data_IF_156844169739
#
_entry.id   IF_156844169739
#
_cell.length_a   1.000
_cell.length_b   1.000
_cell.length_c   1.000
_cell.angle_alpha   90.00
_cell.angle_beta   90.00
_cell.angle_gamma   90.00
#
_symmetry.space_group_name_H-M   'P 1'
#
loop_
_entity.id
_entity.type
_entity.pdbx_description
1 polymer ?
#
# COMPACT_ATOMS: atom_id res chain seq x y z
N UNK A 1 -34.15 7.14 19.07
CA UNK A 1 -33.00 7.72 19.46
C UNK A 1 -31.99 7.84 18.40
N UNK A 2 -32.33 9.34 17.53
CA UNK A 2 -31.63 9.47 16.33
C UNK A 2 -30.31 9.14 16.57
N UNK A 3 -29.56 8.64 16.00
CA UNK A 3 -28.16 8.44 15.89
C UNK A 3 -28.06 9.36 14.38
N UNK A 4 -27.56 11.09 14.98
CA UNK A 4 -27.16 10.97 13.68
C UNK A 4 -25.85 10.90 13.24
N UNK A 5 -26.07 10.59 11.63
CA UNK A 5 -25.21 10.10 10.61
C UNK A 5 -23.99 11.38 11.06
N UNK A 6 -23.12 11.96 11.95
CA UNK A 6 -22.12 12.59 11.75
C UNK A 6 -21.29 12.25 10.65
N UNK A 7 -21.51 13.66 9.47
CA UNK A 7 -20.70 13.45 8.17
C UNK A 7 -19.06 12.83 8.94
N UNK A 8 -19.01 12.21 8.14
CA UNK A 8 -16.94 11.81 8.53
C UNK A 8 -16.27 12.97 7.34
N UNK A 9 -15.80 13.66 8.13
CA UNK A 9 -14.68 14.53 7.86
C UNK A 9 -13.53 14.34 8.34
N UNK A 10 -12.58 15.14 7.75
CA UNK A 10 -11.17 14.66 8.13
C UNK A 10 -10.95 15.29 9.34
N UNK A 11 -11.35 16.06 9.88
CA UNK A 11 -11.12 17.21 11.14
C UNK A 11 -11.48 16.35 12.09
N UNK A 12 -13.21 15.83 11.95
CA UNK A 12 -13.75 14.55 13.00
C UNK A 12 -12.80 13.61 13.40
N UNK A 13 -12.79 12.92 12.45
CA UNK A 13 -11.51 11.98 12.49
C UNK A 13 -10.22 12.09 13.23
N UNK A 14 -9.65 13.12 12.79
CA UNK A 14 -8.42 13.63 13.36
C UNK A 14 -8.66 13.87 14.71
N UNK A 15 -9.67 14.55 15.00
CA UNK A 15 -9.97 15.35 16.39
C UNK A 15 -10.62 13.93 17.33
N UNK A 16 -11.09 12.62 16.65
CA UNK A 16 -11.76 12.11 17.76
C UNK A 16 -10.54 11.02 17.84
N UNK A 17 -9.75 10.37 17.25
CA UNK A 17 -8.02 10.25 16.87
C UNK A 17 -6.93 10.60 17.99
N UNK A 18 -6.64 12.70 18.05
CA UNK A 18 -6.35 12.83 19.19
C UNK A 18 -7.58 12.76 20.65
N UNK A 19 -8.52 12.78 20.96
CA UNK A 19 -9.15 12.46 21.86
C UNK A 19 -8.77 10.87 22.09
N UNK A 20 -8.90 10.16 21.79
CA UNK A 20 -8.66 8.59 22.24
C UNK A 20 -6.83 8.60 22.60
N UNK A 21 -6.49 9.04 21.34
CA UNK A 21 -4.72 8.78 22.00
C UNK A 21 -4.45 10.18 22.97
N UNK A 22 -5.31 10.87 23.55
CA UNK A 22 -5.02 11.65 24.52
C UNK A 22 -5.55 10.83 26.06
N UNK A 23 -6.75 10.12 25.78
CA UNK A 23 -7.46 9.11 26.76
C UNK A 23 -6.26 8.00 26.90
N UNK A 24 -5.62 7.39 26.39
CA UNK A 24 -5.12 6.43 26.36
C UNK A 24 -3.49 7.14 26.89
N UNK A 25 -3.84 6.85 28.46
CA UNK A 25 -2.46 7.21 28.67
C UNK A 25 -1.55 6.62 28.04
N UNK A 26 -0.55 6.98 27.84
CA UNK A 26 0.86 6.54 27.03
C UNK A 26 1.35 5.56 27.54
N UNK A 27 1.16 4.20 27.03
CA UNK A 27 2.16 3.17 26.99
C UNK A 27 3.15 3.74 25.72
N UNK A 28 4.18 3.78 25.81
CA UNK A 28 5.60 3.17 24.69
C UNK A 28 5.25 2.19 24.02
N UNK A 29 5.55 2.09 22.72
CA UNK A 29 5.33 1.25 21.98
C UNK A 29 6.09 -0.10 22.28
N UNK A 30 5.69 -1.69 22.06
CA UNK A 30 6.44 -2.14 22.80
C UNK A 30 7.16 -2.77 21.74
N UNK A 31 8.34 -1.92 21.72
CA UNK A 31 9.81 -3.03 20.57
C UNK A 31 10.18 -4.11 21.12
N UNK A 32 9.73 -4.51 22.21
CA UNK A 32 10.19 -6.47 22.33
C UNK A 32 9.25 -7.08 21.33
N UNK A 33 8.12 -6.61 21.03
CA UNK A 33 7.57 -7.47 19.60
C UNK A 33 8.53 -7.41 18.57
N UNK A 34 9.26 -6.74 18.39
CA UNK A 34 10.34 -7.28 17.36
C UNK A 34 11.76 -7.97 17.57
N UNK A 35 12.04 -8.62 16.66
CA UNK A 35 13.18 -8.91 16.35
C UNK A 35 14.66 -8.24 17.20
N UNK A 36 15.47 -8.49 17.93
CA UNK A 36 16.37 -7.92 18.69
C UNK A 36 17.31 -6.60 17.74
N UNK A 37 17.34 -6.90 16.80
CA UNK A 37 17.95 -6.75 15.56
C UNK A 37 17.12 -5.06 15.12
N UNK A 38 15.91 -5.56 15.19
CA UNK A 38 14.91 -4.38 14.58
C UNK A 38 15.10 -3.69 15.84
N UNK A 39 14.88 -4.12 17.17
CA UNK A 39 14.56 -3.16 18.28
C UNK A 39 16.21 -2.62 18.58
N UNK A 40 17.47 -2.54 18.31
CA UNK A 40 18.44 -2.07 18.06
C UNK A 40 18.41 -1.04 17.10
N UNK A 41 17.89 -1.09 15.62
CA UNK A 41 17.63 -0.36 15.17
C UNK A 41 16.80 0.88 15.09
N UNK A 42 15.63 0.78 15.63
CA UNK A 42 15.02 1.22 16.57
C UNK A 42 15.58 2.73 17.89
N UNK A 43 16.39 1.62 18.98
CA UNK A 43 16.92 2.34 19.81
C UNK A 43 18.26 3.19 19.73
N UNK A 44 19.31 2.66 18.45
CA UNK A 44 20.08 3.60 17.19
C UNK A 44 19.19 4.70 16.77
N UNK A 45 18.15 5.06 16.21
CA UNK A 45 17.58 5.63 15.76
C UNK A 45 17.06 6.87 16.73
N UNK A 46 16.43 6.47 17.44
CA UNK A 46 16.11 6.95 18.88
C UNK A 46 17.84 8.06 19.56
N UNK A 47 18.25 7.29 19.63
CA UNK A 47 19.73 7.81 20.55
C UNK A 47 20.49 9.06 19.33
N UNK A 48 20.78 8.87 18.25
CA UNK A 48 21.86 9.30 17.70
C UNK A 48 20.64 10.32 16.29
N UNK A 49 19.66 10.25 16.41
CA UNK A 49 18.79 11.23 15.07
C UNK A 49 17.16 11.77 16.20
N UNK A 50 16.97 11.57 17.43
CA UNK A 50 15.94 12.07 18.38
C UNK A 50 14.88 11.33 17.56
N UNK A 51 14.65 10.60 16.91
CA UNK A 51 13.50 10.11 16.33
C UNK A 51 12.52 9.67 17.23
N UNK A 52 11.14 9.76 17.93
CA UNK A 52 10.18 9.30 18.37
C UNK A 52 10.29 7.73 18.32
N UNK A 53 10.28 6.75 19.49
CA UNK A 53 10.23 5.49 19.03
C UNK A 53 9.11 4.52 18.47
N UNK A 54 7.94 5.39 18.73
CA UNK A 54 6.78 5.07 18.43
C UNK A 54 6.48 5.50 17.13
N UNK A 55 7.40 6.54 16.04
CA UNK A 55 7.10 6.73 14.99
C UNK A 55 8.09 6.01 14.52
N UNK A 56 8.88 5.23 14.85
CA UNK A 56 10.16 4.22 13.90
C UNK A 56 9.65 3.08 14.28
N UNK A 57 9.01 2.66 15.40
CA UNK A 57 8.55 1.14 15.27
C UNK A 57 7.13 1.03 14.67
N UNK A 58 5.98 1.86 14.79
CA UNK A 58 5.33 1.74 13.85
C UNK A 58 5.18 2.22 11.98
N UNK A 59 6.60 2.83 11.61
CA UNK A 59 7.40 2.80 10.44
C UNK A 59 7.76 2.01 10.15
N UNK A 60 8.50 1.28 10.85
CA UNK A 60 8.84 -0.11 10.18
C UNK A 60 8.05 -1.31 10.46
N UNK A 61 7.32 -1.40 11.11
CA UNK A 61 6.28 -2.50 11.09
C UNK A 61 5.24 -2.04 9.61
N UNK A 62 5.06 -1.01 9.42
CA UNK A 62 4.23 -0.82 8.07
C UNK A 62 4.98 -1.10 6.55
N UNK A 63 6.36 -1.16 7.23
CA UNK A 63 7.04 -1.52 5.83
C UNK A 63 7.21 -2.47 6.24
N UNK A 64 7.46 -3.78 7.00
CA UNK A 64 7.33 -4.99 7.31
C UNK A 64 5.94 -5.88 6.35
N UNK A 65 5.18 -5.27 6.85
CA UNK A 65 3.68 -5.18 5.80
C UNK A 65 3.64 -5.64 4.40
N UNK A 66 4.26 -3.93 4.04
CA UNK A 66 4.74 -4.07 2.87
C UNK A 66 5.35 -4.79 1.85
N UNK A 67 6.69 -5.38 2.86
CA UNK A 67 7.60 -6.38 2.36
C UNK A 67 6.90 -7.71 2.42
N UNK A 68 6.01 -8.05 3.43
CA UNK A 68 5.30 -9.54 3.20
C UNK A 68 4.37 -9.46 2.19
N UNK A 69 3.45 -8.18 2.24
CA UNK A 69 2.44 -8.53 1.17
C UNK A 69 1.14 -9.37 0.82
N UNK A 70 0.84 -9.62 -0.24
CA UNK A 70 0.03 -10.86 -0.44
C UNK A 70 0.75 -12.54 -0.35
N UNK A 71 2.33 -12.40 -0.18
CA UNK A 71 3.08 -13.41 -0.51
C UNK A 71 2.47 -14.68 1.22
N UNK A 72 2.48 -14.38 2.26
CA UNK A 72 2.19 -14.69 3.33
C UNK A 72 0.55 -14.54 4.26
N UNK A 73 -0.12 -15.48 4.62
CA UNK A 73 -0.93 -14.86 5.82
C UNK A 73 -0.65 -15.76 6.91
N UNK A 74 -1.17 -15.17 8.33
CA UNK A 74 -1.23 -15.79 9.89
C UNK A 74 -2.43 -16.25 9.81
N UNK A 75 -1.79 -17.93 10.32
CA UNK A 75 -3.25 -17.98 11.13
C UNK A 75 -3.26 -18.23 12.74
N UNK A 76 -4.41 -17.36 12.82
CA UNK A 76 -4.59 -16.60 14.11
C UNK A 76 -5.11 -17.83 15.09
N UNK A 77 -5.77 -18.48 14.43
CA UNK A 77 -6.37 -19.67 15.18
C UNK A 77 -7.50 -20.49 13.52
N UNK A 78 -7.69 -22.31 14.19
CA UNK A 78 -7.84 -22.72 13.28
C UNK A 78 -9.23 -22.50 12.44
N UNK A 79 -9.28 -22.21 11.10
CA UNK A 79 -10.14 -21.24 10.42
C UNK A 79 -10.11 -20.01 9.99
N UNK A 80 -9.21 -19.10 10.82
CA UNK A 80 -9.08 -18.12 10.94
C UNK A 80 -8.06 -17.68 10.52
N UNK A 81 -7.45 -17.08 9.05
CA UNK A 81 -6.24 -16.96 8.66
C UNK A 81 -6.53 -15.26 8.12
N UNK A 82 -5.28 -14.32 8.74
CA UNK A 82 -5.42 -12.64 8.62
C UNK A 82 -4.05 -12.45 7.40
N UNK A 83 -4.19 -11.44 6.95
CA UNK A 83 -2.99 -10.86 6.13
C UNK A 83 -2.67 -9.76 7.01
N UNK A 84 -1.19 -9.38 6.22
CA UNK A 84 -0.90 -8.07 6.90
C UNK A 84 -0.96 -6.70 6.09
N UNK A 85 -2.25 -6.79 6.01
CA UNK A 85 -3.03 -5.50 5.92
C UNK A 85 -2.87 -4.45 6.81
N UNK A 86 -2.31 -3.21 6.89
CA UNK A 86 -2.37 -2.21 7.86
C UNK A 86 -2.45 -0.88 7.61
N UNK A 87 -3.41 -0.04 7.64
CA UNK A 87 -4.23 1.03 7.65
C UNK A 87 -3.24 1.71 8.98
N UNK A 88 -2.15 2.75 8.37
CA UNK A 88 -1.86 2.85 9.56
C UNK A 88 -1.40 5.05 9.30
N UNK A 89 -1.80 5.70 10.30
CA UNK A 89 -1.34 6.90 10.77
C UNK A 89 -0.53 7.61 11.61
N UNK A 90 0.23 8.34 11.08
CA UNK A 90 1.22 8.98 12.43
C UNK A 90 0.45 10.54 12.62
N UNK A 91 0.46 10.59 13.44
CA UNK A 91 -0.69 11.93 14.26
C UNK A 91 0.47 12.84 14.97
N UNK A 92 0.59 13.63 15.06
CA UNK A 92 1.67 14.08 15.89
C UNK A 92 1.49 15.93 15.75
N UNK A 93 2.16 16.82 16.50
CA UNK A 93 2.13 18.43 16.75
C UNK A 93 3.10 18.56 15.11
N UNK A 94 3.23 19.52 14.74
CA UNK A 94 3.95 20.03 13.52
C UNK A 94 5.28 20.34 14.44
N UNK A 95 6.53 19.61 13.96
CA UNK A 95 7.70 19.29 14.50
C UNK A 95 7.74 18.59 15.59
N UNK A 96 7.18 17.09 15.42
CA UNK A 96 7.24 16.07 16.21
C UNK A 96 7.96 14.64 15.03
N UNK A 97 8.51 15.48 14.41
CA UNK A 97 9.44 14.65 13.57
C UNK A 97 9.32 14.00 12.99
N UNK A 98 7.83 13.22 12.33
CA UNK A 98 6.88 12.18 11.64
C UNK A 98 7.63 11.68 10.51
N UNK A 99 8.01 12.64 9.42
CA UNK A 99 8.28 12.14 8.19
C UNK A 99 9.19 11.29 7.95
N UNK A 100 10.85 12.05 8.73
CA UNK A 100 12.00 11.04 8.54
C UNK A 100 11.86 9.30 9.43
N UNK A 101 11.50 9.40 10.38
CA UNK A 101 10.86 7.76 10.82
C UNK A 101 10.73 6.84 9.55
N UNK A 102 9.36 7.82 8.90
CA UNK A 102 8.39 7.07 7.75
C UNK A 102 9.59 6.75 6.64
N UNK A 103 10.15 7.58 6.11
CA UNK A 103 10.85 8.03 4.90
C UNK A 103 12.42 6.60 5.29
N UNK A 104 12.70 7.07 6.48
CA UNK A 104 13.95 5.80 6.43
C UNK A 104 13.43 4.27 6.23
N UNK A 105 12.12 3.85 7.32
CA UNK A 105 11.28 2.70 6.83
C UNK A 105 11.17 2.22 5.29
N UNK A 106 10.78 3.42 4.56
CA UNK A 106 10.62 3.16 3.26
C UNK A 106 11.52 3.33 2.08
N UNK A 107 12.60 3.66 2.44
CA UNK A 107 13.63 4.01 1.51
C UNK A 107 13.92 2.96 0.37
N UNK A 108 14.02 1.42 1.30
CA UNK A 108 14.12 0.37 0.13
C UNK A 108 13.40 -0.01 -0.90
N UNK A 109 11.83 0.45 -0.44
CA UNK A 109 10.49 0.56 -1.58
C UNK A 109 11.01 1.75 -2.35
N UNK A 110 11.14 2.75 -1.94
CA UNK A 110 11.40 4.29 -2.71
C UNK A 110 12.87 3.85 -3.88
N UNK A 111 13.68 2.98 -3.50
CA UNK A 111 14.70 2.84 -4.20
C UNK A 111 14.49 2.12 -5.53
N UNK A 112 13.88 1.12 -4.80
CA UNK A 112 13.18 0.07 -5.80
C UNK A 112 12.16 0.49 -6.76
N UNK A 113 11.61 1.24 -6.62
CA UNK A 113 10.05 1.98 -7.30
C UNK A 113 11.11 2.70 -8.07
N UNK A 114 11.96 3.74 -7.60
CA UNK A 114 13.28 4.46 -9.22
C UNK A 114 13.17 3.40 -10.03
N UNK A 115 14.31 2.58 -9.82
CA UNK A 115 14.96 1.33 -10.25
C UNK A 115 14.05 1.05 -11.20
N UNK A 116 12.89 0.19 -10.68
CA UNK A 116 12.01 -0.11 -11.63
C UNK A 116 11.38 1.13 -12.88
N UNK A 117 11.29 1.79 -12.60
CA UNK A 117 10.72 3.42 -12.85
C UNK A 117 11.62 3.69 -13.97
N UNK A 118 12.89 3.79 -14.00
CA UNK A 118 13.70 3.78 -14.66
C UNK A 118 14.14 2.58 -16.41
N UNK A 119 14.02 1.68 -15.66
CA UNK A 119 13.95 0.27 -16.33
C UNK A 119 12.79 0.13 -17.35
N UNK A 120 11.43 0.37 -16.58
CA UNK A 120 10.18 0.65 -17.62
C UNK A 120 10.29 1.83 -18.27
N UNK A 121 10.73 2.73 -18.06
CA UNK A 121 11.14 3.35 -19.25
C UNK A 121 11.65 3.57 -20.19
N UNK A 122 12.73 2.95 -20.42
CA UNK A 122 13.46 2.19 -21.35
C UNK A 122 12.77 0.82 -22.56
N UNK A 123 12.11 0.04 -21.57
CA UNK A 123 11.34 -1.22 -21.99
C UNK A 123 10.29 -0.14 -22.78
N UNK A 124 9.32 0.75 -22.12
CA UNK A 124 8.25 1.21 -22.77
C UNK A 124 8.91 2.46 -24.17
N UNK A 125 9.93 3.23 -24.01
CA UNK A 125 10.75 3.49 -25.33
C UNK A 125 10.60 2.76 -26.18
N UNK A 126 11.47 1.31 -26.30
CA UNK A 126 11.79 0.00 -27.25
C UNK A 126 10.65 -0.09 -27.04
N UNK A 127 9.16 -0.34 -27.12
CA UNK A 127 7.81 -0.94 -27.24
C UNK A 127 7.35 -0.06 -28.07
N UNK A 128 7.08 1.16 -27.87
CA UNK A 128 6.65 2.80 -28.34
C UNK A 128 7.22 2.73 -30.22
N UNK A 129 8.63 2.23 -30.14
CA UNK A 129 9.57 2.01 -31.45
C UNK A 129 9.04 1.39 -31.96
N UNK A 130 9.13 0.02 -31.43
CA UNK A 130 8.53 -1.44 -31.96
C UNK A 130 7.05 -1.36 -32.60
N UNK A 131 5.77 -0.61 -31.74
CA UNK A 131 4.98 -0.10 -32.20
C UNK A 131 4.76 1.20 -33.59
N UNK A 132 5.26 1.69 -33.63
CA UNK A 132 5.63 2.86 -34.64
C UNK A 132 5.94 1.46 -35.94
N UNK A 133 6.33 0.47 -35.99
CA UNK A 133 6.64 -0.33 -37.54
C UNK A 133 5.72 -0.89 -37.51
N UNK A 134 5.12 -0.56 -39.48
CA UNK A 134 3.97 -2.02 -39.56
C UNK A 134 4.36 -3.17 -39.49
N UNK A 135 3.48 -3.67 -39.16
CA UNK A 135 3.57 -5.57 -39.01
C UNK A 135 4.80 -5.91 -39.70
N UNK A 136 4.64 -5.92 -41.31
CA UNK A 136 6.08 -6.15 -42.17
C UNK A 136 6.95 -6.04 -41.66
N UNK A 137 7.40 -4.96 -41.44
CA UNK A 137 8.65 -4.65 -40.93
C UNK A 137 9.03 -5.44 -39.35
N UNK A 138 8.37 -5.04 -38.51
CA UNK A 138 8.55 -6.37 -36.94
C UNK A 138 9.02 -7.73 -37.76
N UNK A 139 8.06 -8.28 -38.58
CA UNK A 139 8.83 -9.70 -38.34
C UNK A 139 9.96 -9.91 -39.44
N UNK A 140 10.53 -8.79 -40.23
CA UNK A 140 11.47 -8.60 -40.83
C UNK A 140 13.03 -8.46 -40.50
N UNK A 141 12.24 -7.89 -39.23
CA UNK A 141 13.07 -7.46 -38.24
C UNK A 141 13.43 -8.39 -36.74
N UNK A 142 12.72 -9.31 -37.19
CA UNK A 142 12.63 -10.56 -36.62
C UNK A 142 11.96 -10.53 -34.81
N UNK A 143 10.97 -9.24 -34.69
CA UNK A 143 10.80 -8.53 -33.80
C UNK A 143 9.14 -9.35 -33.77
N UNK A 144 8.68 -9.52 -32.77
CA UNK A 144 7.15 -10.10 -32.23
C UNK A 144 5.82 -9.67 -32.98
N UNK A 145 4.86 -10.02 -33.52
CA UNK A 145 3.90 -9.51 -34.49
C UNK A 145 2.98 -8.85 -33.76
N UNK A 146 2.45 -9.14 -31.92
CA UNK A 146 2.18 -8.48 -31.48
C UNK A 146 2.59 -8.38 -29.94
N UNK A 147 3.95 -7.16 -30.00
CA UNK A 147 4.59 -6.50 -29.21
C UNK A 147 3.69 -6.26 -27.57
N UNK A 148 4.17 -6.99 -26.50
CA UNK A 148 2.94 -6.58 -25.58
C UNK A 148 3.52 -5.16 -24.90
N UNK A 149 2.57 -4.53 -24.18
CA UNK A 149 3.48 -2.96 -23.55
C UNK A 149 3.89 -3.59 -22.30
N UNK A 150 5.23 -2.93 -21.87
CA UNK A 150 5.48 -3.51 -20.87
C UNK A 150 5.04 -3.17 -19.15
N UNK A 151 4.76 -4.06 -18.63
CA UNK A 151 4.30 -3.50 -16.69
C UNK A 151 5.31 -2.97 -15.88
N UNK A 152 5.09 -2.11 -15.19
CA UNK A 152 5.72 -1.20 -14.18
C UNK A 152 5.50 -1.84 -13.23
N UNK A 153 6.85 -2.45 -12.39
CA UNK A 153 6.62 -3.14 -11.28
C UNK A 153 6.64 -1.98 -10.01
N UNK A 154 6.02 -1.80 -8.86
CA UNK A 154 6.23 -1.03 -8.23
C UNK A 154 5.47 -1.38 -6.40
N UNK A 155 6.29 -1.14 -5.53
CA UNK A 155 4.89 -1.22 -4.11
C UNK A 155 4.22 0.09 -3.94
N UNK A 156 4.93 1.40 -4.23
CA UNK A 156 4.34 2.41 -3.59
C UNK A 156 3.11 2.93 -4.85
N UNK A 157 2.32 3.83 -4.30
CA UNK A 157 1.23 4.54 -5.18
C UNK A 157 0.89 5.75 -3.93
N UNK A 158 0.81 6.56 -4.43
CA UNK A 158 0.55 8.23 -3.74
C UNK A 158 -1.22 8.95 -3.89
N UNK A 159 -1.49 9.34 -5.24
CA UNK A 159 -2.59 9.83 -5.67
C UNK A 159 -2.73 9.09 -6.74
N UNK A 160 -4.39 8.17 -6.39
CA UNK A 160 -4.97 7.20 -6.94
C UNK A 160 -6.26 6.79 -6.90
N UNK A 161 -7.37 6.94 -7.59
CA UNK A 161 -8.26 6.37 -7.66
C UNK A 161 -8.53 4.69 -7.55
N UNK A 162 -9.92 4.25 -7.13
CA UNK A 162 -9.79 2.93 -6.56
C UNK A 162 -9.81 2.33 -8.13
N UNK A 163 -10.37 2.38 -9.25
CA UNK A 163 -10.06 2.33 -10.57
C UNK A 163 -8.50 2.03 -11.02
N UNK A 164 -8.03 2.83 -10.70
CA UNK A 164 -6.68 3.33 -11.10
C UNK A 164 -5.46 1.91 -10.15
N UNK A 165 -6.22 2.11 -8.85
CA UNK A 165 -5.56 1.16 -8.15
C UNK A 165 -5.51 -0.15 -8.04
N UNK A 166 -6.94 -0.82 -8.94
CA UNK A 166 -7.31 -2.32 -9.13
C UNK A 166 -6.51 -2.10 -10.61
N UNK A 167 -6.13 -1.41 -11.48
CA UNK A 167 -5.37 -1.82 -12.25
C UNK A 167 -3.80 -2.55 -12.12
N UNK A 168 -3.36 -1.46 -11.27
CA UNK A 168 -2.06 -1.63 -10.73
C UNK A 168 -1.64 -2.33 -10.04
N UNK A 169 -2.68 -3.08 -9.56
CA UNK A 169 -2.49 -3.67 -8.08
C UNK A 169 -2.69 -5.31 -8.97
N UNK A 170 -3.42 -5.06 -10.30
CA UNK A 170 -3.81 -6.58 -11.12
C UNK A 170 -2.55 -7.03 -12.20
N UNK A 171 -1.53 -5.65 -11.60
CA UNK A 171 -0.14 -5.61 -12.31
C UNK A 171 1.25 -6.34 -11.50
N UNK A 172 0.82 -5.97 -10.33
CA UNK A 172 1.58 -5.81 -8.86
C UNK A 172 0.70 -6.73 -8.01
N UNK A 173 0.60 -8.29 -8.37
CA UNK A 173 -0.31 -9.02 -7.29
C UNK A 173 0.58 -8.77 -5.64
N UNK A 174 1.48 -9.03 -5.57
CA UNK A 174 2.47 -9.13 -4.27
C UNK A 174 1.73 -8.16 -3.23
N UNK A 175 0.88 -6.81 -4.05
CA UNK A 175 0.69 -5.89 -3.00
C UNK A 175 1.27 -4.43 -3.14
N UNK A 176 0.17 -3.61 -2.87
CA UNK A 176 0.81 -2.16 -2.85
C UNK A 176 0.55 -1.64 -1.15
N UNK A 177 1.70 -0.54 -1.10
CA UNK A 177 1.55 0.57 -0.19
C UNK A 177 0.78 1.83 -0.98
N UNK A 178 -0.47 2.62 -0.12
CA UNK A 178 -1.19 3.78 -0.45
C UNK A 178 0.02 5.10 0.60
N UNK A 179 1.06 5.22 0.24
CA UNK A 179 1.42 6.72 0.72
C UNK A 179 1.19 7.92 0.50
N UNK A 180 0.86 8.42 1.66
CA UNK A 180 0.39 9.61 1.73
C UNK A 180 0.94 10.37 3.19
N UNK A 181 1.61 11.84 2.79
CA UNK A 181 2.24 12.71 3.76
C UNK A 181 0.81 13.97 4.73
N UNK A 182 -0.44 13.90 3.61
CA UNK A 182 -1.05 14.62 4.21
C UNK A 182 -2.61 13.84 4.26
N UNK A 183 -2.85 13.30 5.41
CA UNK A 183 -4.12 12.30 5.29
C UNK A 183 -5.66 13.19 5.05
N UNK A 184 -5.23 14.38 5.22
CA UNK A 184 -6.98 15.34 4.71
C UNK A 184 -6.74 15.67 3.61
N UNK A 185 -5.84 15.47 3.08
CA UNK A 185 -5.44 14.93 1.20
C UNK A 185 -6.26 13.57 0.62
N UNK A 186 -5.90 12.93 1.47
CA UNK A 186 -6.88 11.50 1.05
C UNK A 186 -7.89 11.36 1.55
N UNK A 187 -8.27 11.79 2.47
CA UNK A 187 -9.92 12.00 2.82
C UNK A 187 -10.82 12.75 2.07
N UNK A 188 -10.40 13.99 1.75
CA UNK A 188 -10.72 14.56 0.20
C UNK A 188 -11.31 14.39 -1.05
N UNK A 189 -10.63 13.65 -0.92
CA UNK A 189 -11.15 12.59 -2.39
C UNK A 189 -11.94 11.76 -1.95
N UNK A 190 -12.40 10.80 -1.12
CA UNK A 190 -13.41 10.37 -0.93
C UNK A 190 -14.79 10.22 -1.54
N UNK A 191 -15.09 11.74 -1.62
CA UNK A 191 -16.45 12.17 -2.19
C UNK A 191 -15.99 12.89 -3.73
N UNK A 192 -15.22 12.94 -3.97
CA UNK A 192 -14.52 14.38 -4.89
C UNK A 192 -15.32 13.77 -6.62
N UNK A 193 -15.69 12.67 -6.84
CA UNK A 193 -16.04 11.97 -8.00
C UNK A 193 -17.73 11.14 -8.23
N UNK A 194 -17.97 10.16 -6.81
CA UNK A 194 -18.60 9.65 -6.16
C UNK A 194 -19.23 9.93 -5.09
N UNK A 195 -20.83 9.85 -4.96
CA UNK A 195 -21.16 9.53 -3.48
C UNK A 195 -20.94 8.84 -2.77
N UNK A 196 -20.26 8.28 -1.94
CA UNK A 196 -19.80 7.51 -0.97
C UNK A 196 -19.90 6.11 -1.79
N UNK A 197 -19.17 5.99 -2.31
CA UNK A 197 -18.49 4.79 -2.98
C UNK A 197 -17.26 4.50 -2.37
N UNK A 198 -16.52 5.23 -2.16
CA UNK A 198 -14.83 5.32 -2.52
C UNK A 198 -14.75 4.65 -0.80
N UNK A 199 -15.47 5.09 0.40
CA UNK A 199 -15.00 4.70 1.34
C UNK A 199 -15.42 3.14 1.89
N UNK A 200 -16.62 2.35 1.32
CA UNK A 200 -16.63 1.01 1.04
C UNK A 200 -15.82 -0.04 0.64
N UNK A 201 -15.21 0.66 -0.66
CA UNK A 201 -14.31 0.58 -1.26
C UNK A 201 -12.88 0.47 -0.69
N UNK A 202 -12.43 1.38 0.27
CA UNK A 202 -10.71 1.54 1.16
C UNK A 202 -11.11 0.59 2.68
N UNK A 203 -12.53 0.28 2.98
CA UNK A 203 -13.13 -0.53 4.01
C UNK A 203 -12.94 -2.29 3.43
N UNK A 204 -13.87 -2.37 2.69
CA UNK A 204 -13.17 -3.97 1.57
C UNK A 204 -11.94 -4.21 1.41
N UNK A 205 -10.79 -3.67 0.94
CA UNK A 205 -9.41 -3.40 0.53
C UNK A 205 -9.29 -3.62 2.11
N UNK A 206 -9.49 -3.33 3.32
CA UNK A 206 -9.00 -3.71 4.44
C UNK A 206 -9.26 -5.04 4.77
N UNK A 207 -10.44 -5.36 4.65
CA UNK A 207 -10.31 -6.49 4.67
C UNK A 207 -10.59 -7.74 4.33
N UNK A 208 -8.85 -7.11 3.41
CA UNK A 208 -8.64 -7.92 2.29
C UNK A 208 -9.91 -9.02 1.42
N UNK A 209 -11.61 -8.77 1.46
CA UNK A 209 -12.30 -8.60 0.59
C UNK A 209 -11.96 -9.14 -0.85
N UNK A 210 -11.99 -9.91 -1.56
CA UNK A 210 -11.55 -9.90 -3.17
C UNK A 210 -13.52 -8.40 -3.61
N UNK A 211 -13.11 -7.85 -4.44
CA UNK A 211 -13.84 -6.62 -5.19
C UNK A 211 -13.73 -6.82 -6.36
N UNK A 212 -15.13 -6.97 -6.96
CA UNK A 212 -15.43 -7.13 -8.73
C UNK A 212 -15.71 -5.82 -9.06
N UNK A 213 -15.41 -5.33 -9.85
CA UNK A 213 -15.62 -3.81 -10.22
C UNK A 213 -15.98 -4.00 -11.62
N UNK A 214 -17.35 -3.99 -12.25
CA UNK A 214 -18.01 -4.25 -13.68
C UNK A 214 -18.72 -2.85 -14.20
N UNK A 215 -17.40 -2.15 -14.15
CA UNK A 215 -18.26 -0.47 -14.64
C UNK A 215 -18.01 -0.67 -16.35
N UNK A 216 -18.95 0.68 -16.62
CA UNK A 216 -18.96 0.50 -18.21
C UNK A 216 -17.68 1.06 -18.68
N UNK A 217 -17.12 1.88 -18.20
CA UNK A 217 -15.89 2.73 -18.82
C UNK A 217 -14.53 1.20 -18.95
N UNK A 218 -14.01 0.41 -18.20
CA UNK A 218 -13.39 -0.70 -18.20
C UNK A 218 -14.32 -1.85 -18.76
N UNK A 219 -12.99 -1.72 -19.66
CA UNK A 219 -13.56 -3.12 -20.82
C UNK A 219 -13.50 -4.82 -20.23
N UNK A 220 -12.69 -4.48 -18.76
CA UNK A 220 -12.50 -6.06 -18.15
C UNK A 220 -13.08 -5.49 -16.31
N UNK A 221 -13.69 -7.04 -16.28
CA UNK A 221 -14.09 -6.92 -14.46
C UNK A 221 -12.57 -7.27 -13.72
N UNK A 222 -12.45 -6.39 -13.31
CA UNK A 222 -10.97 -6.23 -11.91
C UNK A 222 -11.54 -7.02 -10.77
N UNK A 223 -11.11 -7.93 -10.86
CA UNK A 223 -10.98 -8.94 -9.64
C UNK A 223 -9.70 -8.42 -8.69
N UNK A 224 -10.41 -7.72 -7.25
CA UNK A 224 -9.10 -8.33 -6.58
C UNK A 224 -9.22 -9.55 -5.84
N UNK A 225 -8.46 -10.43 -6.76
CA UNK A 225 -8.84 -11.87 -5.55
C UNK A 225 -7.36 -12.23 -4.78
N UNK A 226 -7.63 -12.32 -3.87
CA UNK A 226 -6.32 -13.42 -3.09
C UNK A 226 -6.10 -14.84 -3.95
N UNK A 227 -5.40 -14.44 -5.08
CA UNK A 227 -4.68 -15.90 -5.27
C UNK A 227 -3.90 -15.91 -4.58
N UNK A 228 -4.28 -16.86 -3.59
CA UNK A 228 -3.28 -17.81 -2.80
C UNK A 228 -3.28 -19.16 -3.49
N UNK A 229 -2.44 -19.12 -4.28
CA UNK A 229 -1.59 -20.55 -4.41
C UNK A 229 -1.66 -21.00 -3.47
N UNK A 230 -1.84 -21.97 -2.93
CA UNK A 230 -2.05 -22.76 -1.77
C UNK A 230 -1.26 -24.13 -1.70
N UNK A 231 0.67 -23.32 -2.07
CA UNK A 231 1.29 -24.49 -2.03
C UNK A 231 1.33 -25.01 -0.90
N UNK A 232 0.96 -26.18 -0.56
CA UNK A 232 -0.09 -27.04 0.69
C UNK A 232 1.68 -27.89 0.29
N UNK A 233 2.38 -26.79 0.85
CA UNK A 233 3.83 -27.72 1.49
C UNK A 233 3.37 -28.40 3.42
N UNK A 234 2.86 -29.68 2.90
CA UNK A 234 2.96 -30.42 4.37
C UNK A 234 3.87 -30.44 5.13
N UNK A 235 4.29 -29.38 6.08
CA UNK A 235 5.34 -30.05 7.05
C UNK A 235 4.64 -30.72 8.08
N UNK A 236 4.71 -32.27 7.68
CA UNK A 236 4.86 -33.34 8.54
C UNK A 236 5.80 -33.50 9.65
N UNK A 237 5.04 -33.58 10.60
CA UNK A 237 5.58 -34.00 12.21
C UNK A 237 7.00 -33.22 12.67
#
# INVERSE_FOLDING_TARGET
MNMETSKLTAEGIIGEAVRIGAKMSGGEFPIEIFPIRIQRIISSLHDCQGYPVDYVAAAILAAIAVGIGNSHLVQVKRNWLESPILYMALIGRPGANKSHPLSFAFQPFIEHDYCQNQEYQKLYAEYERTMSMSKKERLEAGLDEFPQAPVRSRFLVSDITPEGLSLIHAQNPRGLCLWSDELSAWFKNFNRYNNGSEEQFWLSVFNAKPTISDRKSTQSSICFSRQIQASRKEYGR
#
